data_IF_124961528485
#
_entry.id   IF_124961528485
#
_cell.length_a   1.000
_cell.length_b   1.000
_cell.length_c   1.000
_cell.angle_alpha   90.00
_cell.angle_beta   90.00
_cell.angle_gamma   90.00
#
_symmetry.space_group_name_H-M   'P 1'
#
loop_
_entity.id
_entity.type
_entity.pdbx_description
1 polymer ?
#
# COMPACT_ATOMS: atom_id res chain seq x y z
N UNK A 1 -1.97 0.19 -10.40
CA UNK A 1 -2.17 -0.96 -10.98
C UNK A 1 -0.69 -1.57 -10.48
N UNK A 2 -0.64 -2.88 -10.98
CA UNK A 2 0.28 -3.51 -10.46
C UNK A 2 1.17 -4.18 -11.64
N UNK A 3 2.80 -4.02 -12.06
CA UNK A 3 3.03 -4.09 -13.11
C UNK A 3 4.01 -6.03 -12.70
N UNK A 4 4.21 -6.23 -11.13
CA UNK A 4 5.01 -7.90 -11.50
C UNK A 4 4.78 -8.23 -9.91
N UNK A 5 4.81 -9.41 -9.49
CA UNK A 5 4.59 -9.91 -7.98
C UNK A 5 3.16 -9.89 -7.70
N UNK A 6 2.55 -9.95 -6.05
CA UNK A 6 1.63 -10.16 -5.24
C UNK A 6 1.58 -8.84 -4.37
N UNK A 7 0.75 -8.40 -4.61
CA UNK A 7 0.56 -7.03 -3.32
C UNK A 7 -0.93 -7.15 -2.83
N UNK A 8 -0.98 -7.21 -1.53
CA UNK A 8 -1.89 -6.86 -0.44
C UNK A 8 -2.12 -5.35 0.18
N UNK A 9 -3.51 -5.14 -0.47
CA UNK A 9 -4.15 -3.92 0.27
C UNK A 9 -5.13 -4.01 1.41
N UNK A 10 -5.13 -3.48 2.78
CA UNK A 10 -5.55 -3.22 3.63
C UNK A 10 -6.10 -1.58 3.51
N UNK A 11 -7.72 -1.89 3.61
CA UNK A 11 -8.17 0.09 3.58
C UNK A 11 -8.81 0.08 4.65
N UNK A 12 -9.15 0.83 5.13
CA UNK A 12 -10.20 1.36 5.92
C UNK A 12 -11.51 0.84 5.82
N UNK A 13 -11.93 0.46 7.15
CA UNK A 13 -12.91 -0.10 7.46
C UNK A 13 -12.38 -1.84 6.81
N UNK A 14 -11.22 -2.32 6.99
CA UNK A 14 -10.89 -3.91 6.87
C UNK A 14 -11.14 -4.34 5.98
N UNK A 15 -11.34 -3.37 4.85
CA UNK A 15 -11.20 -3.95 3.31
C UNK A 15 -9.87 -4.29 3.09
N UNK A 16 -9.94 -5.95 2.41
CA UNK A 16 -8.60 -6.37 2.11
C UNK A 16 -8.50 -6.70 0.46
N UNK A 17 -8.02 -6.06 -0.26
CA UNK A 17 -7.63 -6.45 -1.72
C UNK A 17 -6.68 -6.57 -2.14
N UNK A 18 -6.25 -8.16 -2.57
CA UNK A 18 -5.16 -8.68 -2.86
C UNK A 18 -5.20 -8.57 -4.47
N UNK A 19 -4.09 -8.27 -5.18
CA UNK A 19 -4.11 -7.70 -6.94
C UNK A 19 -2.80 -8.61 -7.06
N UNK A 20 -2.67 -8.69 -7.97
CA UNK A 20 -1.67 -9.28 -9.12
C UNK A 20 -1.12 -8.75 -10.47
N UNK A 21 -0.28 -9.17 -11.60
CA UNK A 21 -0.05 -8.82 -12.72
C UNK A 21 -0.80 -8.14 -13.27
N UNK A 22 -1.27 -7.17 -13.95
CA UNK A 22 -2.00 -6.29 -14.41
C UNK A 22 -3.44 -5.68 -13.95
N UNK A 23 -3.66 -6.32 -12.87
CA UNK A 23 -4.78 -5.81 -11.62
C UNK A 23 -4.37 -3.93 -11.38
N UNK A 24 -5.82 -3.39 -11.28
CA UNK A 24 -5.71 -1.88 -11.13
C UNK A 24 -6.27 -2.22 -9.49
N UNK A 25 -6.36 -1.34 -8.91
CA UNK A 25 -6.58 -1.22 -7.34
C UNK A 25 -7.24 -0.03 -7.11
N UNK A 26 -8.52 0.82 -6.88
CA UNK A 26 -8.82 1.68 -7.15
C UNK A 26 -9.38 2.04 -5.33
N UNK A 27 -8.41 3.14 -4.66
CA UNK A 27 -8.31 3.34 -3.28
C UNK A 27 -9.50 4.50 -3.25
N UNK A 28 -10.24 4.72 -2.54
CA UNK A 28 -11.42 5.70 -2.65
C UNK A 28 -10.52 6.74 -2.18
N UNK A 29 -10.98 8.23 -2.15
CA UNK A 29 -10.39 9.33 -1.88
C UNK A 29 -10.89 9.27 -0.15
N UNK A 30 -9.87 9.56 0.92
CA UNK A 30 -10.22 9.63 2.09
C UNK A 30 -9.80 8.29 2.82
N UNK A 31 -9.35 7.49 2.53
CA UNK A 31 -8.96 5.86 2.79
C UNK A 31 -7.49 5.81 3.37
N UNK A 32 -7.03 5.58 4.39
CA UNK A 32 -6.14 4.49 4.80
C UNK A 32 -6.07 3.42 4.29
N UNK A 33 -4.37 3.28 3.27
CA UNK A 33 -3.99 2.02 2.62
C UNK A 33 -2.60 1.85 3.66
N UNK A 34 -2.47 0.53 3.42
CA UNK A 34 -1.40 -0.61 4.15
C UNK A 34 -1.04 -1.31 3.02
N UNK A 35 -0.33 -1.10 2.17
CA UNK A 35 0.36 -2.48 1.27
C UNK A 35 1.43 -3.61 1.42
N UNK A 36 0.92 -4.48 1.37
CA UNK A 36 1.95 -5.44 1.73
C UNK A 36 2.32 -6.21 0.56
N UNK A 37 3.71 -6.40 -0.03
CA UNK A 37 3.77 -8.03 -0.36
C UNK A 37 3.95 -9.04 0.14
N UNK A 38 3.04 -9.62 -0.52
CA UNK A 38 2.48 -11.08 0.09
C UNK A 38 2.68 -12.08 -1.13
N UNK A 39 3.58 -11.98 -1.92
CA UNK A 39 4.06 -13.03 -2.65
C UNK A 39 5.33 -13.69 -2.53
N UNK A 40 5.99 -14.35 -3.45
CA UNK A 40 7.41 -14.86 -2.63
C UNK A 40 8.61 -13.91 -3.69
N UNK A 41 8.07 -13.02 -4.57
CA UNK A 41 9.27 -12.29 -5.52
C UNK A 41 8.91 -11.23 -5.26
N UNK A 42 9.46 -9.95 -5.75
CA UNK A 42 10.07 -9.11 -5.74
C UNK A 42 8.43 -8.29 -6.74
N UNK A 43 7.85 -7.39 -5.63
CA UNK A 43 6.58 -6.55 -5.88
C UNK A 43 6.96 -5.37 -6.78
N UNK A 44 5.95 -4.78 -8.13
CA UNK A 44 6.45 -3.46 -8.62
C UNK A 44 5.24 -3.07 -8.75
N UNK A 45 4.68 -1.86 -8.65
CA UNK A 45 3.61 -1.07 -9.26
C UNK A 45 3.67 0.53 -9.83
N UNK A 46 2.50 0.93 -10.37
CA UNK A 46 2.48 1.92 -10.55
C UNK A 46 1.16 2.51 -9.82
N UNK A 47 1.56 4.02 -8.75
CA UNK A 47 0.58 4.59 -8.51
C UNK A 47 0.37 5.80 -9.21
N UNK A 48 -0.81 6.55 -9.24
CA UNK A 48 -1.35 7.81 -9.64
C UNK A 48 -1.95 8.52 -8.47
N UNK A 49 -2.00 9.74 -8.01
CA UNK A 49 -2.55 10.65 -7.33
C UNK A 49 -3.22 11.48 -7.62
N UNK A 50 -4.18 12.37 -7.40
CA UNK A 50 -4.53 14.01 -7.67
C UNK A 50 -3.89 14.88 -6.60
N UNK A 51 -3.15 15.65 -7.15
CA UNK A 51 -2.76 16.81 -6.18
C UNK A 51 -3.49 17.19 -5.16
N UNK A 52 -3.36 17.22 -3.88
CA UNK A 52 -1.55 17.53 -3.53
C UNK A 52 -0.89 16.00 -2.88
N UNK A 53 -1.74 15.34 -3.14
CA UNK A 53 -1.23 13.71 -3.31
C UNK A 53 -0.60 13.28 -1.47
N UNK A 54 -0.57 14.31 -0.76
CA UNK A 54 0.71 14.50 0.51
C UNK A 54 0.71 12.59 1.49
N UNK A 55 1.55 12.42 1.90
CA UNK A 55 1.74 10.80 2.28
C UNK A 55 1.66 11.41 4.23
N UNK A 56 0.67 10.92 4.77
CA UNK A 56 0.59 11.70 6.32
C UNK A 56 0.61 9.64 6.95
N UNK A 57 1.91 9.24 7.58
CA UNK A 57 2.06 8.02 8.23
C UNK A 57 1.58 8.25 9.47
N UNK A 58 0.89 7.42 9.96
CA UNK A 58 0.43 6.91 11.22
C UNK A 58 0.38 6.00 11.80
N UNK A 59 0.92 5.57 13.10
CA UNK A 59 0.58 4.17 13.41
C UNK A 59 -0.91 3.50 13.24
N UNK A 60 -1.16 2.31 13.29
CA UNK A 60 -2.29 1.59 12.57
C UNK A 60 -2.49 0.38 13.26
N UNK A 61 -3.50 0.92 14.01
CA UNK A 61 -3.73 -0.34 15.09
C UNK A 61 -4.34 -1.93 14.64
N UNK A 62 -5.06 -1.30 13.28
CA UNK A 62 -5.64 -2.65 12.73
C UNK A 62 -4.57 -3.32 11.84
N UNK A 63 -3.32 -2.80 11.45
CA UNK A 63 -2.70 -3.37 10.76
C UNK A 63 -1.39 -3.98 10.82
N UNK A 64 -1.09 -3.19 12.27
CA UNK A 64 0.33 -3.63 13.30
C UNK A 64 1.21 -2.83 12.86
N UNK A 65 1.16 -1.68 11.64
CA UNK A 65 1.93 -0.56 11.50
C UNK A 65 1.94 0.16 12.67
N UNK A 66 3.38 0.27 13.25
CA UNK A 66 3.92 0.75 13.85
C UNK A 66 4.98 2.19 13.54
N UNK A 67 4.74 2.75 13.78
CA UNK A 67 6.15 4.42 13.56
C UNK A 67 7.31 4.30 13.17
N UNK A 68 7.95 2.63 13.74
CA UNK A 68 9.36 2.04 14.14
C UNK A 68 10.50 1.76 13.10
N UNK A 69 9.70 2.09 11.65
CA UNK A 69 10.59 1.95 10.52
C UNK A 69 11.41 2.60 10.15
N UNK A 70 12.96 2.80 9.81
CA UNK A 70 13.89 3.44 9.11
C UNK A 70 12.94 4.36 8.21
N UNK A 71 12.75 5.86 8.48
CA UNK A 71 12.22 6.94 7.26
C UNK A 71 12.92 6.97 6.18
N UNK A 72 14.33 6.67 6.27
CA UNK A 72 15.12 6.81 5.41
C UNK A 72 16.17 5.51 4.57
N UNK A 73 15.40 5.44 3.48
CA UNK A 73 16.72 4.59 3.09
C UNK A 73 18.22 4.73 3.00
N UNK A 74 18.70 4.07 3.88
CA UNK A 74 20.49 4.95 4.09
C UNK A 74 20.71 3.00 2.86
N UNK A 75 20.97 3.72 1.35
CA UNK A 75 22.19 2.78 0.62
C UNK A 75 23.34 2.10 1.20
#
# INVERSE_FOLDING_TARGET
>A
MVLGGVLEWELTGGTVVRASKDDIVWVPRGTVHHIKNVGADLSLRLAVAMPPAMHYFHACEQCGFDDDGPRQWTA
#
